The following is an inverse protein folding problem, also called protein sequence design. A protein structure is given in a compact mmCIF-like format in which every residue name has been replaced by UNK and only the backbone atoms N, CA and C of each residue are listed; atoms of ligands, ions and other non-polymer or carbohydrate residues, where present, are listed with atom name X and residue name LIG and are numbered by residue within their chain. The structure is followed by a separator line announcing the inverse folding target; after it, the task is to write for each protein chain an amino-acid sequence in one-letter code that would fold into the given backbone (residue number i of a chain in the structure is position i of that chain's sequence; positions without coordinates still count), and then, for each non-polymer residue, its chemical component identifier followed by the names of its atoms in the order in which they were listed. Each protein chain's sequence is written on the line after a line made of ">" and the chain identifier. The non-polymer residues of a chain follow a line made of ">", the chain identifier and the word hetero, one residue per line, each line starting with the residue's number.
data_IF_170363970735
#
_entry.id   IF_170363970735
#
_cell.length_a   1.000
_cell.length_b   1.000
_cell.length_c   1.000
_cell.angle_alpha   90.00
_cell.angle_beta   90.00
_cell.angle_gamma   90.00
#
_symmetry.space_group_name_H-M   'P 1'
#
loop_
_entity.id
_entity.type
_entity.pdbx_description
1 polymer ?
#
# COMPACT_ATOMS: atom_id res chain seq x y z
N UNK A 1 -20.20 12.83 11.58
CA UNK A 1 -19.01 13.23 12.03
C UNK A 1 -18.66 14.66 11.90
N UNK A 2 -18.96 15.17 13.50
CA UNK A 2 -18.74 16.81 14.14
C UNK A 2 -17.27 17.16 13.86
N UNK A 3 -16.36 16.24 14.08
CA UNK A 3 -15.09 16.64 14.04
C UNK A 3 -14.31 18.03 13.02
N UNK A 4 -13.68 19.06 13.48
CA UNK A 4 -13.55 20.30 12.79
C UNK A 4 -12.05 20.60 12.74
N UNK A 5 -11.32 20.45 11.54
CA UNK A 5 -9.61 20.41 11.53
C UNK A 5 -9.69 22.52 11.59
N UNK A 6 -8.50 22.88 11.82
CA UNK A 6 -8.05 24.23 11.22
C UNK A 6 -8.36 24.78 9.81
N UNK A 7 -8.48 24.00 9.18
CA UNK A 7 -9.19 23.77 7.85
C UNK A 7 -10.21 24.06 7.05
N UNK A 8 -11.10 22.54 7.88
CA UNK A 8 -12.19 22.42 7.27
C UNK A 8 -13.12 21.34 8.42
N UNK A 9 -14.22 20.97 8.29
CA UNK A 9 -15.07 19.87 8.48
C UNK A 9 -14.19 18.65 8.23
N UNK A 10 -14.23 18.10 8.91
CA UNK A 10 -13.43 16.83 8.60
C UNK A 10 -14.67 15.65 7.72
N UNK A 11 -15.52 15.95 7.64
CA UNK A 11 -16.67 15.17 6.62
C UNK A 11 -16.26 15.76 5.43
N UNK A 12 -16.19 16.71 5.11
CA UNK A 12 -15.88 17.37 4.04
C UNK A 12 -14.61 16.73 3.44
N UNK A 13 -13.48 16.51 4.21
CA UNK A 13 -12.06 16.47 3.89
C UNK A 13 -11.46 15.24 4.07
N UNK A 14 -12.07 14.22 4.82
CA UNK A 14 -11.28 13.06 5.22
C UNK A 14 -10.84 12.10 4.08
N UNK A 15 -11.13 12.57 3.01
CA UNK A 15 -10.66 11.48 1.80
C UNK A 15 -9.50 12.06 1.52
N UNK A 16 -9.18 13.31 1.57
CA UNK A 16 -7.92 14.61 1.63
C UNK A 16 -7.02 13.96 2.53
N UNK A 17 -7.45 13.40 3.74
CA UNK A 17 -6.29 13.25 5.04
C UNK A 17 -5.17 12.32 4.48
N UNK A 18 -5.06 11.33 3.68
CA UNK A 18 -3.70 10.66 3.19
C UNK A 18 -3.00 11.57 2.32
N UNK A 19 -3.51 12.18 1.69
CA UNK A 19 -2.64 13.29 0.40
C UNK A 19 -2.09 14.35 1.50
N UNK A 20 -2.63 14.83 2.37
CA UNK A 20 -2.46 16.03 3.05
C UNK A 20 -0.91 15.16 3.96
N UNK A 21 -1.16 14.27 4.90
CA UNK A 21 -0.10 13.42 5.34
C UNK A 21 0.88 12.88 4.68
N UNK A 22 0.87 12.48 3.13
CA UNK A 22 1.45 12.44 2.39
C UNK A 22 2.86 13.58 2.17
N UNK A 23 2.02 14.35 1.62
CA UNK A 23 2.76 16.05 1.40
C UNK A 23 3.92 16.53 2.82
N UNK A 24 2.89 16.57 3.88
CA UNK A 24 3.87 16.68 4.58
C UNK A 24 5.12 15.78 5.47
N UNK A 25 4.60 14.16 5.42
CA UNK A 25 6.14 13.07 5.19
C UNK A 25 7.16 13.48 4.29
N UNK A 26 6.98 14.03 3.25
CA UNK A 26 7.63 14.31 1.79
C UNK A 26 8.85 15.50 2.38
N UNK A 27 8.05 16.85 2.98
CA UNK A 27 8.90 17.81 2.98
C UNK A 27 9.84 17.26 4.44
N UNK A 28 8.99 16.41 5.23
CA UNK A 28 9.74 16.11 6.65
C UNK A 28 10.90 15.45 5.89
N UNK A 29 10.49 14.48 5.37
CA UNK A 29 11.65 13.44 4.81
C UNK A 29 12.62 13.99 3.95
N UNK A 30 12.64 15.04 3.02
CA UNK A 30 13.77 15.77 2.61
C UNK A 30 14.30 16.52 3.23
N UNK A 31 13.56 16.89 4.65
CA UNK A 31 14.12 17.79 5.28
C UNK A 31 15.52 17.30 5.96
N UNK A 32 15.24 16.09 6.46
CA UNK A 32 15.55 15.10 7.48
C UNK A 32 17.05 14.48 6.57
N UNK A 33 16.82 14.10 5.12
CA UNK A 33 17.90 13.56 4.52
C UNK A 33 18.42 14.01 3.47
N UNK A 34 18.16 15.96 3.41
CA UNK A 34 18.53 15.76 2.21
C UNK A 34 18.64 15.50 0.82
N UNK A 35 17.60 13.84 0.87
CA UNK A 35 17.54 13.23 -0.62
C UNK A 35 15.82 13.12 -1.03
N UNK A 36 16.10 12.51 -1.91
CA UNK A 36 14.52 12.49 -2.50
C UNK A 36 14.30 11.24 -2.26
N UNK A 37 12.64 11.60 -1.23
CA UNK A 37 12.24 10.44 -0.17
C UNK A 37 11.66 9.59 -0.96
N UNK A 38 10.69 8.11 -0.81
CA UNK A 38 10.67 6.88 -1.28
C UNK A 38 9.63 6.64 -0.13
N UNK A 39 8.35 7.43 -0.53
CA UNK A 39 6.99 6.96 0.24
C UNK A 39 6.33 6.24 0.04
N UNK A 40 6.06 5.46 0.41
CA UNK A 40 4.54 4.22 0.08
C UNK A 40 3.22 4.61 1.33
N UNK A 41 2.24 5.13 0.56
CA UNK A 41 1.24 5.42 1.65
C UNK A 41 -0.01 4.53 1.34
N UNK A 42 -1.31 3.91 2.19
CA UNK A 42 -2.13 3.61 2.29
C UNK A 42 -3.59 4.32 1.64
N UNK A 43 -3.41 5.66 1.59
CA UNK A 43 -4.62 6.47 1.31
C UNK A 43 -4.55 7.12 0.43
N UNK A 44 -4.91 7.31 -0.60
CA UNK A 44 -4.48 8.21 -1.76
C UNK A 44 -5.75 9.21 -2.28
N UNK A 45 -5.60 10.47 -2.74
CA UNK A 45 -6.21 11.15 -3.77
C UNK A 45 -5.76 11.30 -4.77
N UNK A 46 -6.57 11.85 -5.79
CA UNK A 46 -5.32 12.50 -7.06
C UNK A 46 -5.03 13.23 -7.07
N UNK A 47 -3.46 13.17 -7.56
CA UNK A 47 -2.28 14.11 -7.36
C UNK A 47 -1.60 13.55 -6.35
N UNK A 48 -2.14 12.40 -5.25
CA UNK A 48 -0.94 11.43 -4.41
C UNK A 48 0.77 11.18 -5.17
N UNK A 49 0.41 10.60 -6.28
CA UNK A 49 1.39 10.20 -7.27
C UNK A 49 3.12 11.23 -7.19
N UNK A 50 2.18 12.18 -7.30
CA UNK A 50 3.59 13.32 -6.93
C UNK A 50 4.57 13.23 -5.79
N UNK A 51 3.80 12.70 -4.98
CA UNK A 51 4.78 12.57 -3.40
C UNK A 51 4.73 11.01 -3.05
N UNK A 52 4.40 10.68 -3.62
CA UNK A 52 3.88 8.87 -3.04
C UNK A 52 3.87 7.98 -3.63
N UNK A 53 4.44 6.77 -3.32
CA UNK A 53 3.85 5.49 -4.27
C UNK A 53 2.38 4.67 -3.15
N UNK A 54 1.90 3.81 -3.76
CA UNK A 54 1.20 3.24 -3.51
C UNK A 54 0.98 1.46 -2.90
N UNK A 55 0.69 1.12 -2.22
CA UNK A 55 0.42 -0.13 -1.63
C UNK A 55 -0.99 -0.62 -1.84
N UNK A 56 -1.49 -1.33 -2.24
CA UNK A 56 -2.70 -1.87 -2.64
C UNK A 56 -3.26 -2.93 -1.59
N UNK A 57 -2.50 -2.28 -0.22
CA UNK A 57 -3.01 -3.00 0.96
C UNK A 57 -3.52 -4.52 1.14
N UNK A 58 -4.35 -5.03 2.34
CA UNK A 58 -3.82 -5.81 2.88
C UNK A 58 -4.69 -7.47 1.44
N UNK A 59 -4.04 -7.77 0.79
CA UNK A 59 -4.71 -8.77 0.21
C UNK A 59 -4.62 -9.69 0.87
N UNK A 60 -4.90 -11.35 0.16
CA UNK A 60 -5.25 -12.39 0.86
C UNK A 60 -4.22 -13.47 -0.15
N UNK A 61 -3.56 -14.39 0.54
CA UNK A 61 -3.04 -15.44 -0.12
C UNK A 61 -3.73 -16.92 -1.38
N UNK A 62 -4.88 -15.98 -1.92
CA UNK A 62 -5.42 -16.34 -3.45
C UNK A 62 -5.06 -16.34 -4.65
N UNK A 63 -5.35 -16.89 -5.48
CA UNK A 63 -5.36 -16.64 -6.88
C UNK A 63 -6.45 -15.58 -7.43
N UNK A 64 -7.24 -15.24 -7.04
CA UNK A 64 -7.97 -14.04 -7.12
C UNK A 64 -7.70 -12.95 -6.67
N UNK A 65 -6.41 -12.66 -5.52
CA UNK A 65 -6.11 -11.97 -5.34
C UNK A 65 -4.80 -11.40 -6.12
N UNK A 66 -4.67 -12.28 -6.51
CA UNK A 66 -3.19 -12.54 -7.43
C UNK A 66 -3.93 -11.72 -8.40
N UNK A 67 -4.88 -12.24 -9.43
CA UNK A 67 -5.37 -11.62 -10.87
C UNK A 67 -6.02 -10.44 -10.65
N UNK A 68 -6.74 -9.82 -9.76
CA UNK A 68 -6.79 -8.51 -9.45
C UNK A 68 -6.14 -7.55 -8.98
N UNK A 69 -4.66 -8.03 -8.29
CA UNK A 69 -3.60 -7.43 -8.42
C UNK A 69 -3.46 -6.47 -9.68
N UNK A 70 -3.43 -7.06 -11.01
CA UNK A 70 -3.31 -6.65 -11.76
C UNK A 70 -3.66 -5.55 -12.74
N UNK A 71 -4.59 -5.60 -12.34
CA UNK A 71 -5.97 -4.60 -12.64
C UNK A 71 -6.01 -3.86 -11.73
N UNK A 72 -5.73 -4.08 -10.39
CA UNK A 72 -5.50 -2.59 -8.97
C UNK A 72 -3.98 -1.71 -9.85
N UNK A 73 -3.05 -2.70 -10.16
CA UNK A 73 -2.10 -1.72 -10.53
C UNK A 73 -1.97 -0.41 -11.53
N UNK A 74 -2.84 -1.45 -12.94
CA UNK A 74 -3.14 -0.96 -14.06
C UNK A 74 -4.18 0.48 -13.46
N UNK A 75 -5.07 0.19 -12.92
CA UNK A 75 -5.80 1.52 -12.54
C UNK A 75 -5.02 2.25 -11.60
N UNK A 76 -4.23 1.69 -10.63
CA UNK A 76 -3.23 3.36 -10.14
C UNK A 76 -2.30 3.60 -10.91
N UNK A 77 -1.93 3.51 -11.87
CA UNK A 77 -1.26 3.99 -13.46
C UNK A 77 -1.90 5.30 -13.73
N UNK A 78 -2.93 4.85 -14.39
CA UNK A 78 -4.23 5.79 -14.90
C UNK A 78 -4.56 6.72 -13.90
N UNK A 79 -4.54 6.54 -12.51
CA UNK A 79 -5.10 7.79 -11.58
C UNK A 79 -3.65 8.35 -11.33
N UNK A 80 -2.38 8.19 -12.27
CA UNK A 80 -1.46 8.75 -11.96
C UNK A 80 -0.41 8.65 -10.55
N UNK A 81 -0.29 7.34 -10.48
CA UNK A 81 -0.18 6.77 -9.02
C UNK A 81 0.57 5.47 -9.95
N UNK A 82 2.45 5.53 -10.29
CA UNK A 82 2.79 4.74 -10.78
C UNK A 82 3.84 3.56 -10.50
N UNK A 83 4.43 4.15 -8.97
CA UNK A 83 4.99 3.09 -8.17
C UNK A 83 3.88 3.03 -7.14
N UNK A 84 3.64 1.49 -7.99
CA UNK A 84 2.64 0.72 -7.01
C UNK A 84 2.41 -0.61 -7.01
N UNK A 85 2.17 -1.64 -6.41
CA UNK A 85 2.38 -3.12 -6.12
C UNK A 85 1.19 -3.39 -5.24
N UNK A 86 1.10 -5.41 -5.30
CA UNK A 86 0.58 -5.97 -4.15
C UNK A 86 1.05 -6.54 -3.45
N UNK A 87 1.10 -7.10 -2.30
CA UNK A 87 2.44 -7.88 -1.41
C UNK A 87 2.32 -8.98 -1.89
N UNK A 88 3.62 -9.64 -2.10
CA UNK A 88 3.76 -10.80 -3.38
C UNK A 88 3.54 -12.12 -2.56
N UNK A 89 2.79 -13.18 -2.79
CA UNK A 89 2.33 -13.81 -2.12
C UNK A 89 1.09 -13.79 -1.04
N UNK A 90 1.01 -12.76 -0.79
CA UNK A 90 -0.50 -12.22 -0.35
C UNK A 90 0.01 -12.04 1.32
N UNK A 91 -0.89 -10.86 2.00
CA UNK A 91 -0.44 -10.77 3.32
C UNK A 91 -1.64 -11.42 4.51
N UNK A 92 -2.46 -11.89 4.13
CA UNK A 92 -3.31 -12.80 5.02
C UNK A 92 -3.17 -14.28 4.70
N UNK A 93 -3.36 -15.14 5.44
CA UNK A 93 -3.21 -16.46 5.11
C UNK A 93 -2.12 -16.84 4.47
N UNK A 94 -1.94 -18.40 4.93
CA UNK A 94 -0.78 -19.07 4.92
C UNK A 94 -0.67 -19.16 2.91
N UNK A 95 0.27 -18.78 2.08
CA UNK A 95 0.33 -19.13 0.64
C UNK A 95 0.89 -20.43 0.64
N UNK A 96 0.35 -21.18 -0.65
CA UNK A 96 1.08 -22.30 -1.76
C UNK A 96 2.07 -22.07 -2.00
N UNK A 97 2.77 -23.22 -2.47
CA UNK A 97 4.30 -22.85 -3.04
C UNK A 97 3.95 -22.29 -4.20
N UNK A 98 3.30 -22.91 -4.96
CA UNK A 98 2.73 -23.27 -6.41
C UNK A 98 2.31 -21.35 -6.80
N UNK A 99 1.02 -21.04 -5.69
CA UNK A 99 0.89 -19.76 -5.55
C UNK A 99 1.67 -18.92 -5.97
N UNK A 100 2.71 -18.94 -4.51
CA UNK A 100 3.31 -17.97 -4.47
C UNK A 100 5.06 -17.97 -5.31
N UNK A 101 5.06 -19.05 -5.94
CA UNK A 101 6.11 -18.74 -6.97
C UNK A 101 5.64 -18.15 -8.46
N UNK A 102 4.39 -18.27 -8.89
CA UNK A 102 3.50 -17.56 -9.88
C UNK A 102 3.53 -15.85 -9.32
N UNK A 103 3.38 -15.66 -8.32
CA UNK A 103 3.01 -14.60 -7.54
C UNK A 103 4.39 -13.71 -7.70
N UNK A 104 5.76 -14.47 -7.65
CA UNK A 104 6.78 -13.64 -7.23
C UNK A 104 7.32 -13.31 -9.25
N UNK A 105 6.98 -14.60 -9.84
CA UNK A 105 7.20 -14.46 -11.53
C UNK A 105 6.19 -13.05 -11.98
N UNK A 106 4.92 -12.70 -11.42
CA UNK A 106 4.08 -11.94 -11.75
C UNK A 106 5.12 -10.15 -10.65
N UNK A 107 4.87 -10.92 -9.36
CA UNK A 107 5.30 -9.21 -8.50
C UNK A 107 6.84 -8.94 -9.22
N UNK A 108 7.98 -9.40 -9.77
CA UNK A 108 8.70 -8.92 -10.57
C UNK A 108 8.64 -8.04 -10.74
N UNK A 109 7.46 -7.23 -11.99
CA UNK A 109 7.54 -6.74 -12.31
C UNK A 109 6.45 -5.75 -12.16
N UNK A 110 5.97 -6.16 -10.74
CA UNK A 110 5.55 -4.67 -10.15
C UNK A 110 6.66 -3.52 -10.02
N UNK A 111 6.28 -2.20 -10.07
CA UNK A 111 6.84 -1.11 -9.93
C UNK A 111 7.27 -0.78 -8.34
N UNK A 112 6.75 -1.34 -7.60
CA UNK A 112 6.97 -1.48 -6.05
C UNK A 112 6.80 -3.24 -5.96
N UNK A 113 7.77 -4.08 -5.80
CA UNK A 113 7.94 -4.93 -5.64
C UNK A 113 8.30 -5.31 -4.15
N UNK A 114 7.28 -5.89 -3.64
CA UNK A 114 7.30 -6.00 -2.23
C UNK A 114 7.13 -7.59 -1.57
N UNK A 115 7.99 -7.81 -0.57
CA UNK A 115 6.96 -9.21 0.11
C UNK A 115 6.32 -8.99 1.39
N UNK A 116 5.34 -8.89 2.10
CA UNK A 116 4.36 -8.15 3.42
C UNK A 116 3.86 -9.38 3.62
N UNK A 117 4.18 -9.74 5.06
CA UNK A 117 3.21 -10.48 5.35
C UNK A 117 2.19 -10.59 7.13
N UNK A 118 1.16 -11.19 7.12
CA UNK A 118 0.53 -11.06 8.66
C UNK A 118 1.42 -11.48 9.75
N UNK A 119 1.93 -10.83 10.87
CA UNK A 119 2.14 -11.75 11.54
C UNK A 119 0.88 -12.02 12.20
N UNK A 120 1.33 -13.49 12.56
CA UNK A 120 -0.33 -14.56 13.47
C UNK A 120 0.58 -14.33 14.66
N UNK A 121 0.22 -13.32 15.26
CA UNK A 121 0.88 -13.56 16.85
C UNK A 121 0.12 -14.97 17.18
N UNK A 122 0.91 -15.88 17.31
CA UNK A 122 0.20 -17.53 18.08
C UNK A 122 0.58 -17.24 19.10
N UNK A 123 -0.50 -16.74 19.83
CA UNK A 123 -0.85 -16.82 21.16
C UNK A 123 -1.65 -17.91 21.49
N UNK A 124 -1.30 -19.14 21.12
CA UNK A 124 -1.23 -20.59 21.68
C UNK A 124 -0.44 -21.10 22.11
N UNK A 125 -0.42 -21.58 23.58
CA UNK A 125 0.59 -22.62 24.22
C UNK A 125 0.69 -23.69 23.41
N UNK A 126 1.88 -23.93 23.02
CA UNK A 126 2.57 -25.28 22.75
C UNK A 126 3.46 -25.36 23.73
N UNK A 127 3.35 -25.64 25.02
CA UNK A 127 3.62 -26.32 26.20
C UNK A 127 3.34 -27.69 25.92
N UNK A 128 3.83 -28.69 25.25
CA UNK A 128 4.17 -29.72 25.59
C UNK A 128 4.92 -30.51 25.00
#
# INVERSE_FOLDING_TARGET
>A
MLAKTIHSRMYDTKNLYGLQHTNASQQAMHQATSKRPAIITASSFPSTGRFAGHWLGQNSATWYNLATSIISVQLFNLFGIPYVGADICGFKKDATEELCIRWQQLGAFYTFSRYSFMCLANISGHLS
#
